data_IF_687115387345
#
_entry.id   IF_687115387345
#
_cell.length_a   1.000
_cell.length_b   1.000
_cell.length_c   1.000
_cell.angle_alpha   90.00
_cell.angle_beta   90.00
_cell.angle_gamma   90.00
#
_symmetry.space_group_name_H-M   'P 1'
#
loop_
_entity.id
_entity.type
_entity.pdbx_description
1 polymer ?
#
# COMPACT_ATOMS: atom_id res chain seq x y z
N UNK A 1 12.20 5.30 -6.19
CA UNK A 1 11.09 4.89 -5.37
C UNK A 1 10.30 4.09 -5.55
N UNK A 2 9.76 2.81 -4.25
CA UNK A 2 9.29 1.72 -4.74
C UNK A 2 7.72 1.80 -5.21
N UNK A 3 7.16 2.31 -4.70
CA UNK A 3 5.39 2.62 -4.40
C UNK A 3 5.02 4.01 -4.94
N UNK A 4 4.72 4.52 -5.77
CA UNK A 4 3.75 5.80 -5.12
C UNK A 4 2.50 5.75 -5.71
N UNK A 5 1.53 6.46 -4.79
CA UNK A 5 0.56 6.62 -4.72
C UNK A 5 -0.54 7.92 -5.07
N UNK A 6 -1.77 8.05 -5.81
CA UNK A 6 -2.17 8.81 -5.90
C UNK A 6 -3.70 8.84 -6.30
N UNK A 7 -4.54 9.87 -5.38
CA UNK A 7 -5.88 9.94 -5.74
C UNK A 7 -6.68 11.18 -6.18
N UNK A 8 -7.41 10.72 -7.21
CA UNK A 8 -8.38 11.72 -8.15
C UNK A 8 -9.88 11.72 -8.12
N UNK A 9 -10.63 12.66 -8.82
CA UNK A 9 -11.75 12.36 -9.02
C UNK A 9 -12.35 12.31 -10.11
N UNK A 10 -13.20 11.61 -10.60
CA UNK A 10 -13.62 11.82 -11.75
C UNK A 10 -15.08 10.98 -11.96
N UNK A 11 -16.11 12.13 -12.66
CA UNK A 11 -17.55 11.78 -12.66
C UNK A 11 -18.36 11.22 -11.09
N UNK A 12 -17.68 12.00 -10.32
CA UNK A 12 -18.46 11.62 -8.88
C UNK A 12 -17.39 10.26 -8.17
N UNK A 13 -16.82 9.96 -8.82
CA UNK A 13 -16.25 8.69 -8.37
C UNK A 13 -14.70 9.04 -8.23
N UNK A 14 -14.35 8.47 -6.75
CA UNK A 14 -12.89 8.78 -6.06
C UNK A 14 -12.33 7.30 -6.72
N UNK A 15 -10.78 7.70 -7.65
CA UNK A 15 -10.03 6.54 -8.49
C UNK A 15 -8.78 6.73 -7.65
N UNK A 16 -8.27 5.66 -7.53
CA UNK A 16 -7.26 5.77 -6.44
C UNK A 16 -5.74 4.82 -7.47
N UNK A 17 -4.93 5.56 -7.56
CA UNK A 17 -3.73 4.63 -8.54
C UNK A 17 -2.49 4.70 -7.71
N UNK A 18 -1.93 3.05 -7.73
CA UNK A 18 -0.60 2.84 -7.02
C UNK A 18 0.04 2.27 -8.15
N UNK A 19 0.71 3.09 -8.28
CA UNK A 19 2.28 2.51 -9.50
C UNK A 19 3.55 2.06 -8.45
N UNK A 20 4.33 1.19 -8.99
CA UNK A 20 5.35 0.48 -8.67
C UNK A 20 6.50 0.15 -9.51
N UNK A 21 7.52 0.20 -9.44
CA UNK A 21 8.83 -0.20 -9.93
C UNK A 21 9.37 -1.33 -10.12
N UNK A 22 8.00 -2.10 -9.61
CA UNK A 22 8.19 -3.90 -9.39
C UNK A 22 7.21 -4.15 -9.77
N UNK A 23 6.44 -5.55 -10.23
CA UNK A 23 5.21 -5.89 -10.67
C UNK A 23 4.85 -6.87 -9.61
N UNK A 24 3.93 -6.20 -8.97
CA UNK A 24 2.97 -6.28 -7.69
C UNK A 24 1.84 -7.28 -7.62
N UNK A 25 1.42 -7.82 -6.80
CA UNK A 25 0.80 -9.50 -6.43
C UNK A 25 -0.60 -8.52 -6.11
N UNK A 26 -0.66 -8.62 -4.88
CA UNK A 26 -1.89 -7.97 -4.05
C UNK A 26 -1.14 -6.21 -3.57
N UNK A 27 -2.30 -5.55 -3.40
CA UNK A 27 -2.09 -3.96 -3.15
C UNK A 27 -3.37 -4.50 -1.65
N UNK A 28 -3.32 -4.00 -0.32
CA UNK A 28 -4.31 -3.56 0.53
C UNK A 28 -4.34 -2.15 1.22
N UNK A 29 -5.34 -1.87 1.16
CA UNK A 29 -5.57 -0.13 1.69
C UNK A 29 -6.37 -0.34 2.86
N UNK A 30 -6.03 0.73 3.65
CA UNK A 30 -6.16 1.20 5.00
C UNK A 30 -6.15 2.61 5.53
N UNK A 31 -8.09 2.77 5.26
CA UNK A 31 -7.99 4.19 5.84
C UNK A 31 -7.66 4.36 6.85
N UNK A 32 -6.77 5.93 7.26
CA UNK A 32 -6.39 5.72 8.43
C UNK A 32 -7.54 6.96 9.27
N UNK A 33 -8.68 7.30 8.78
CA UNK A 33 -9.49 8.44 9.54
C UNK A 33 -10.22 7.76 10.72
N UNK A 34 -9.82 8.67 12.08
CA UNK A 34 -10.15 8.52 13.53
C UNK A 34 -9.53 7.12 13.81
N UNK A 35 -8.79 6.98 13.63
CA UNK A 35 -7.89 5.69 13.68
C UNK A 35 -6.41 6.00 14.86
N UNK A 36 -6.32 5.44 16.05
CA UNK A 36 -5.15 6.01 17.04
C UNK A 36 -3.93 5.24 16.43
N UNK A 37 -3.27 6.19 15.92
CA UNK A 37 -1.80 6.01 16.02
C UNK A 37 -1.14 4.59 16.09
N UNK A 38 -2.05 4.04 17.59
CA UNK A 38 -1.05 2.93 17.90
C UNK A 38 -1.64 1.61 17.12
N UNK A 39 -2.76 1.21 17.09
CA UNK A 39 -3.42 0.52 15.80
C UNK A 39 -3.17 0.52 14.66
N UNK A 40 -2.76 1.98 14.22
CA UNK A 40 -2.28 1.99 12.67
C UNK A 40 -0.70 1.51 12.65
N UNK A 41 0.08 1.53 13.85
CA UNK A 41 1.56 1.14 13.26
C UNK A 41 1.63 -0.71 13.49
N UNK A 42 0.47 -0.91 14.63
CA UNK A 42 0.24 -2.36 14.70
C UNK A 42 -0.09 -3.23 13.84
N UNK A 43 -1.09 -2.74 12.60
CA UNK A 43 -1.61 -3.12 11.25
C UNK A 43 0.16 -2.92 10.38
N UNK A 44 0.64 -1.55 10.46
CA UNK A 44 1.62 -2.07 9.62
C UNK A 44 2.48 -2.89 9.68
N UNK A 45 3.10 -2.99 11.21
CA UNK A 45 3.96 -4.07 11.75
C UNK A 45 3.21 -5.49 10.94
N UNK A 46 2.11 -5.84 11.28
CA UNK A 46 1.50 -6.74 10.86
C UNK A 46 1.66 -7.08 9.41
N UNK A 47 1.35 -6.19 8.68
CA UNK A 47 1.71 -6.43 7.24
C UNK A 47 2.96 -6.94 6.50
N UNK A 48 3.82 -5.70 7.14
CA UNK A 48 5.15 -6.23 6.82
C UNK A 48 5.91 -7.78 7.05
N UNK A 49 5.27 -7.95 8.71
CA UNK A 49 5.36 -9.89 8.37
C UNK A 49 5.13 -10.32 7.80
N UNK A 50 4.17 -10.01 6.89
CA UNK A 50 3.71 -10.55 5.66
C UNK A 50 4.44 -10.82 4.32
N UNK A 51 5.42 -10.16 4.56
CA UNK A 51 5.84 -9.20 3.20
C UNK A 51 5.83 -8.26 2.53
N UNK A 52 4.68 -7.06 3.10
CA UNK A 52 4.46 -6.60 2.49
C UNK A 52 4.98 -4.84 2.72
N UNK A 53 5.26 -4.09 1.57
CA UNK A 53 5.85 -3.16 1.84
C UNK A 53 4.56 -2.06 1.87
N UNK A 54 4.77 -1.08 3.23
CA UNK A 54 3.61 -0.08 3.25
C UNK A 54 4.29 1.74 3.10
N UNK A 55 3.50 2.23 2.74
CA UNK A 55 3.54 4.01 2.23
C UNK A 55 2.12 4.45 2.66
N UNK A 56 2.60 5.43 3.88
CA UNK A 56 1.25 6.37 4.15
C UNK A 56 0.98 7.41 3.25
N UNK A 57 0.37 7.98 2.81
CA UNK A 57 -0.23 9.08 2.19
C UNK A 57 -1.11 10.10 2.77
N UNK A 58 -0.45 11.44 3.33
CA UNK A 58 -0.68 11.72 4.68
C UNK A 58 -1.94 12.63 3.74
N UNK A 59 -2.05 12.90 2.49
CA UNK A 59 -3.46 13.85 2.01
C UNK A 59 -4.49 13.26 2.03
N UNK A 60 -4.88 11.73 1.63
CA UNK A 60 -6.01 11.26 1.48
C UNK A 60 -5.95 10.21 3.28
N UNK A 61 -5.13 10.51 3.69
CA UNK A 61 -4.76 9.56 5.19
C UNK A 61 -5.21 8.08 4.79
N UNK A 62 -4.42 7.37 3.94
CA UNK A 62 -4.62 5.72 3.68
C UNK A 62 -3.42 5.18 4.44
N UNK A 63 -3.11 4.03 4.15
CA UNK A 63 -1.93 3.33 3.95
C UNK A 63 -2.23 2.07 2.86
N UNK A 64 -1.04 2.35 2.33
CA UNK A 64 -1.10 1.52 1.12
C UNK A 64 -0.40 0.60 1.22
N UNK A 65 -0.35 -0.78 1.23
CA UNK A 65 0.59 -1.98 1.87
C UNK A 65 0.65 -2.91 0.18
N UNK A 66 1.84 -3.37 -0.29
CA UNK A 66 2.08 -4.19 -1.68
C UNK A 66 2.29 -4.87 -1.42
N UNK A 67 2.58 -6.54 -1.85
CA UNK A 67 3.27 -7.45 -1.76
C UNK A 67 4.24 -7.67 -3.05
N UNK A 68 5.46 -7.34 -3.20
CA UNK A 68 6.34 -7.95 -4.24
C UNK A 68 6.59 -9.07 -4.90
N UNK A 69 5.96 -9.06 -6.14
CA UNK A 69 6.25 -10.47 -6.60
C UNK A 69 8.09 -10.76 -6.32
N UNK A 70 8.13 -12.03 -5.20
CA UNK A 70 9.22 -12.57 -5.36
C UNK A 70 9.14 -13.63 -6.87
N UNK A 71 10.19 -12.68 -7.49
CA UNK A 71 10.25 -13.20 -8.52
C UNK A 71 11.10 -14.57 -8.03
N UNK A 72 11.03 -15.90 -8.10
CA UNK A 72 11.67 -17.27 -7.74
C UNK A 72 12.56 -17.15 -8.72
N UNK A 73 14.26 -16.56 -8.26
CA UNK A 73 15.15 -17.00 -9.22
C UNK A 73 14.90 -18.81 -9.72
N UNK A 74 15.17 -18.79 -10.71
CA UNK A 74 15.38 -19.82 -11.00
C UNK A 74 16.78 -20.27 -10.25
N UNK A 75 16.12 -21.83 -10.11
CA UNK A 75 17.32 -22.79 -9.53
C UNK A 75 18.27 -22.91 -10.51
N UNK A 76 19.19 -22.36 -10.97
CA UNK A 76 20.41 -22.99 -11.72
C UNK A 76 20.67 -24.57 -11.74
#
# INVERSE_FOLDING_TARGET
MPIFYRTFEKEGKKLRIVESDFPMKDVVLFDVKDEKLEKINRWIEEEKLRGRECILDPEDKVIVCVTKYQVLKPKE
#
